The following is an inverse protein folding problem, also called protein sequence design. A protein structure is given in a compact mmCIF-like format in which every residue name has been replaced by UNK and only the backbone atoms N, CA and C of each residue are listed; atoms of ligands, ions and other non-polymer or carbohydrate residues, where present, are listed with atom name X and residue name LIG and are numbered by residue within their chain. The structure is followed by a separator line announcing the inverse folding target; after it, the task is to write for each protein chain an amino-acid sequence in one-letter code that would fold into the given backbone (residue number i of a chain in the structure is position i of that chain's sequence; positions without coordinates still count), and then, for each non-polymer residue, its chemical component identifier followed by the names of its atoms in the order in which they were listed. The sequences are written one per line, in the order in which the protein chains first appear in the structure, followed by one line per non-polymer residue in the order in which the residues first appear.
data_IF_360779639433
#
_entry.id   IF_360779639433
#
_cell.length_a   1.000
_cell.length_b   1.000
_cell.length_c   1.000
_cell.angle_alpha   90.00
_cell.angle_beta   90.00
_cell.angle_gamma   90.00
#
_symmetry.space_group_name_H-M   'P 1'
#
loop_
_entity.id
_entity.type
_entity.pdbx_description
1 polymer ?
#
# COMPACT_ATOMS: atom_id res chain seq x y z
N UNK A 1 1.53 -14.13 12.38
CA UNK A 1 1.94 -13.20 11.18
C UNK A 1 3.19 -12.15 11.82
N UNK A 2 4.13 -12.47 11.15
CA UNK A 2 5.50 -12.01 11.26
C UNK A 2 5.58 -10.14 11.36
N UNK A 3 5.72 -9.54 13.09
CA UNK A 3 5.79 -7.73 12.30
C UNK A 3 6.87 -7.80 11.67
N UNK A 4 6.39 -6.78 10.81
CA UNK A 4 6.89 -5.97 9.89
C UNK A 4 8.24 -4.88 10.92
N UNK A 5 9.24 -5.28 10.63
CA UNK A 5 10.03 -4.39 11.25
C UNK A 5 9.53 -2.67 10.81
N UNK A 6 9.42 -1.95 11.52
CA UNK A 6 9.11 -0.36 11.08
C UNK A 6 10.34 0.06 10.92
N UNK A 7 10.56 0.76 10.31
CA UNK A 7 12.35 1.90 9.42
C UNK A 7 11.84 2.89 9.54
N UNK A 8 12.65 3.45 11.27
CA UNK A 8 12.47 5.08 11.09
C UNK A 8 13.03 6.22 9.91
N UNK A 9 12.69 6.75 9.14
CA UNK A 9 13.02 7.26 7.83
C UNK A 9 12.35 8.80 7.53
N UNK A 10 13.67 9.23 6.59
CA UNK A 10 13.20 10.26 5.93
C UNK A 10 12.20 10.11 4.50
N UNK A 11 11.14 11.10 4.62
CA UNK A 11 10.37 11.32 3.62
C UNK A 11 10.29 12.47 2.44
N UNK A 12 10.59 12.03 1.43
CA UNK A 12 10.49 13.44 0.66
C UNK A 12 9.71 13.11 -0.83
N UNK A 13 9.44 14.90 -1.21
CA UNK A 13 8.67 14.60 -2.59
C UNK A 13 9.82 15.51 -3.51
N UNK A 14 10.43 14.53 -4.55
CA UNK A 14 12.09 14.59 -5.28
C UNK A 14 11.16 14.75 -6.56
N UNK A 15 10.16 15.39 -7.35
CA UNK A 15 9.33 15.40 -8.60
C UNK A 15 10.37 14.64 -9.61
N UNK A 16 10.03 13.69 -10.19
CA UNK A 16 8.84 13.42 -10.26
C UNK A 16 8.49 11.80 -9.46
N UNK A 17 9.05 11.64 -8.29
CA UNK A 17 9.60 10.34 -7.29
C UNK A 17 9.32 11.09 -5.71
N UNK A 18 8.35 10.40 -5.54
CA UNK A 18 8.61 9.62 -3.95
C UNK A 18 9.93 8.97 -3.71
N UNK A 19 10.68 9.73 -3.11
CA UNK A 19 11.97 9.20 -1.83
C UNK A 19 11.79 8.98 -0.91
N UNK A 20 12.58 7.98 -0.34
CA UNK A 20 12.35 7.40 1.26
C UNK A 20 13.88 7.12 1.78
N UNK A 21 14.59 7.13 2.73
CA UNK A 21 15.88 6.76 3.42
C UNK A 21 15.40 6.28 4.87
N UNK A 22 16.06 5.28 5.17
CA UNK A 22 15.77 4.88 6.58
C UNK A 22 17.14 6.04 7.32
N UNK A 23 16.53 6.39 8.50
CA UNK A 23 17.33 7.20 9.26
C UNK A 23 19.23 6.29 9.87
N UNK A 24 18.36 4.86 9.94
CA UNK A 24 19.51 3.85 10.16
C UNK A 24 20.63 3.95 9.54
N UNK A 25 22.12 4.26 9.33
CA UNK A 25 23.06 4.49 8.75
C UNK A 25 24.18 2.93 8.84
N UNK A 26 24.63 2.83 7.87
CA UNK A 26 25.86 1.84 7.45
C UNK A 26 27.19 2.60 6.54
N UNK A 27 28.34 3.00 7.60
CA UNK A 27 29.31 3.10 6.15
C UNK A 27 29.19 4.91 5.34
N UNK A 28 28.24 5.47 6.13
CA UNK A 28 27.77 7.00 5.90
C UNK A 28 26.72 6.52 4.74
N UNK A 29 25.83 5.25 4.68
CA UNK A 29 25.02 5.22 3.52
C UNK A 29 23.76 4.93 4.32
N UNK A 30 22.26 5.59 4.62
CA UNK A 30 21.31 4.68 4.43
C UNK A 30 21.09 3.14 4.17
N UNK A 31 20.69 2.42 5.17
CA UNK A 31 20.31 1.05 5.28
C UNK A 31 19.35 0.74 3.84
N UNK A 32 18.56 1.42 4.17
CA UNK A 32 17.52 1.29 2.89
C UNK A 32 17.10 2.18 1.85
N UNK A 33 16.71 2.25 0.95
CA UNK A 33 16.38 3.35 0.30
C UNK A 33 15.37 3.38 -1.19
N UNK A 34 14.58 4.17 -1.26
CA UNK A 34 13.76 3.74 -2.65
C UNK A 34 13.14 5.03 -2.87
N UNK A 35 13.39 5.27 -4.39
CA UNK A 35 12.56 6.34 -5.39
C UNK A 35 11.56 5.90 -5.86
N UNK A 36 9.90 6.07 -5.47
CA UNK A 36 9.23 5.39 -6.17
C UNK A 36 8.39 6.65 -7.00
N UNK A 37 8.39 6.26 -8.58
CA UNK A 37 7.66 6.93 -9.23
C UNK A 37 6.56 7.26 -9.16
N UNK A 38 6.19 9.03 -9.04
CA UNK A 38 4.30 9.02 -8.54
C UNK A 38 3.54 8.46 -9.92
N UNK A 39 4.00 8.50 -10.87
CA UNK A 39 3.07 7.64 -11.98
C UNK A 39 2.81 6.30 -11.96
N UNK A 40 3.73 5.38 -11.20
CA UNK A 40 3.21 4.12 -10.58
C UNK A 40 2.53 4.45 -9.38
N UNK A 41 2.24 5.41 -8.58
CA UNK A 41 1.18 4.94 -7.34
C UNK A 41 -0.45 5.26 -8.12
N UNK A 42 -0.75 4.27 -7.52
CA UNK A 42 -1.95 3.85 -8.09
C UNK A 42 -3.50 4.39 -7.12
N UNK A 43 -3.48 4.57 -5.55
CA UNK A 43 -4.25 5.68 -4.67
C UNK A 43 -3.43 5.80 -3.43
N UNK A 44 -3.70 6.74 -2.76
CA UNK A 44 -2.95 7.11 -1.96
C UNK A 44 -4.63 6.98 -0.80
N UNK A 45 -4.15 5.88 0.73
CA UNK A 45 -5.48 5.55 1.51
C UNK A 45 -5.04 5.93 2.65
N UNK A 46 -5.78 7.04 3.26
CA UNK A 46 -5.71 7.46 4.90
C UNK A 46 -6.55 6.61 5.36
N UNK A 47 -5.59 5.87 6.33
CA UNK A 47 -6.82 4.49 7.29
C UNK A 47 -6.93 5.30 8.86
N UNK A 48 -6.49 6.59 9.21
CA UNK A 48 -7.01 7.01 10.55
C UNK A 48 -5.81 6.57 11.05
N UNK A 49 -5.35 5.54 10.61
CA UNK A 49 -3.78 5.25 11.77
C UNK A 49 -2.53 5.66 10.73
N UNK A 50 -2.45 5.22 9.62
CA UNK A 50 -1.76 5.39 8.51
C UNK A 50 -1.72 5.37 7.23
N UNK A 51 -0.89 5.93 6.47
CA UNK A 51 -1.03 6.54 5.01
C UNK A 51 -0.94 5.15 4.13
N UNK A 52 -1.16 4.70 3.47
CA UNK A 52 -1.33 3.30 2.54
C UNK A 52 -0.77 3.95 1.12
N UNK A 53 0.33 4.09 0.36
CA UNK A 53 0.45 4.33 -0.73
C UNK A 53 0.38 2.58 -1.50
N UNK A 54 -0.35 2.63 -2.67
CA UNK A 54 -1.08 1.35 -3.39
C UNK A 54 0.35 1.96 -4.38
N UNK A 55 0.98 0.98 -5.12
CA UNK A 55 1.63 0.94 -5.67
C UNK A 55 1.56 0.03 -6.89
N UNK A 56 2.07 0.42 -8.54
CA UNK A 56 1.97 -0.73 -9.73
C UNK A 56 2.65 -2.13 -9.58
N UNK A 57 2.18 -2.98 -9.14
CA UNK A 57 2.76 -4.36 -8.91
C UNK A 57 3.57 -4.51 -7.84
N UNK A 58 3.94 -3.51 -7.09
CA UNK A 58 4.54 -3.82 -5.60
C UNK A 58 3.49 -3.62 -4.56
N UNK A 59 3.77 -4.43 -3.32
CA UNK A 59 3.56 -4.31 -2.30
C UNK A 59 3.28 -2.71 -1.73
N UNK A 60 1.69 -2.61 -1.33
CA UNK A 60 1.39 -1.43 -0.65
C UNK A 60 2.37 -1.15 0.78
N UNK A 61 2.95 0.29 0.15
CA UNK A 61 3.55 1.03 1.38
C UNK A 61 2.92 1.67 2.57
N UNK A 62 3.35 1.45 3.28
CA UNK A 62 2.60 1.60 5.41
C UNK A 62 3.30 3.04 5.53
N UNK A 63 3.29 4.49 5.59
CA UNK A 63 3.78 5.18 6.48
C UNK A 63 2.82 5.47 7.85
N UNK A 64 3.64 5.60 8.61
CA UNK A 64 3.18 5.72 10.27
C UNK A 64 4.01 7.26 9.80
N UNK A 65 2.73 8.23 10.88
CA UNK A 65 3.38 9.60 10.84
C UNK A 65 3.22 9.82 12.40
N UNK A 66 4.08 10.88 13.01
CA UNK A 66 4.04 11.05 14.69
C UNK A 66 2.66 11.27 14.81
N UNK A 67 1.68 12.54 13.79
CA UNK A 67 0.91 13.20 14.23
C UNK A 67 0.11 13.29 13.23
N UNK A 68 -1.57 13.37 13.83
CA UNK A 68 -2.63 13.03 12.15
C UNK A 68 -2.72 14.48 11.58
N UNK A 69 -2.21 15.27 11.59
CA UNK A 69 -2.09 16.49 10.84
C UNK A 69 -0.76 16.08 10.04
N UNK A 70 0.12 15.48 10.48
CA UNK A 70 1.33 15.37 9.65
C UNK A 70 0.72 14.63 8.61
N UNK A 71 0.26 13.19 8.97
CA UNK A 71 -0.24 12.35 8.33
C UNK A 71 -1.22 12.97 7.37
N UNK A 72 -2.59 13.89 7.11
CA UNK A 72 -3.23 14.17 6.49
C UNK A 72 -2.60 15.46 5.76
N UNK A 73 -1.55 16.23 5.73
CA UNK A 73 -0.97 17.21 5.31
C UNK A 73 -0.11 16.33 4.08
N UNK A 74 0.39 14.97 4.75
CA UNK A 74 0.81 14.13 3.27
C UNK A 74 0.22 13.78 2.22
N UNK A 75 -0.87 13.16 3.23
CA UNK A 75 -2.01 12.71 2.28
C UNK A 75 -2.33 14.06 0.72
N UNK A 76 -2.41 15.25 1.09
CA UNK A 76 -3.20 16.69 0.69
C UNK A 76 -1.85 16.32 -0.74
N UNK A 77 -0.81 16.69 -0.40
CA UNK A 77 0.22 16.60 -0.69
C UNK A 77 0.54 15.58 -2.06
N UNK A 78 0.47 14.23 -1.36
CA UNK A 78 0.77 13.27 -2.37
C UNK A 78 -0.64 13.06 -3.40
N UNK A 79 -1.71 13.60 -3.34
CA UNK A 79 -2.67 13.58 -4.04
C UNK A 79 -2.99 14.59 -5.02
N UNK A 80 -2.37 15.79 -4.72
CA UNK A 80 -2.00 16.79 -6.15
C UNK A 80 -1.06 16.72 -6.26
N UNK A 81 0.13 16.22 -6.46
CA UNK A 81 0.91 15.76 -6.47
C UNK A 81 1.07 15.09 -8.17
N UNK A 82 -0.16 13.80 -7.25
CA UNK A 82 -0.29 12.84 -8.52
C UNK A 82 -1.60 13.55 -9.45
N UNK A 83 -2.29 14.54 -9.23
CA UNK A 83 -2.79 15.31 -10.13
C UNK A 83 -2.46 16.00 -11.42
N UNK A 84 -1.54 17.04 -10.63
CA UNK A 84 -0.47 17.74 -11.56
C UNK A 84 0.86 17.06 -12.80
N UNK A 85 1.29 15.69 -11.64
CA UNK A 85 2.33 15.31 -12.23
C UNK A 85 2.35 14.40 -13.40
N UNK A 86 1.03 13.77 -13.24
CA UNK A 86 0.68 12.74 -13.76
C UNK A 86 0.08 13.20 -15.14
N UNK A 87 1.04 13.23 -16.58
CA UNK A 87 0.23 13.42 -17.77
C UNK A 87 -0.67 13.09 -17.94
N UNK A 88 -1.59 13.67 -19.21
CA UNK A 88 -3.02 13.52 -19.15
C UNK A 88 -2.76 12.35 -20.44
N UNK A 89 -1.52 11.58 -20.84
CA UNK A 89 -1.21 10.82 -21.82
C UNK A 89 -1.22 9.34 -21.10
N UNK A 90 -0.57 9.74 -19.46
CA UNK A 90 -0.09 8.58 -18.16
C UNK A 90 -1.59 8.55 -17.51
N UNK A 91 -2.78 9.48 -17.54
CA UNK A 91 -3.30 8.90 -16.46
C UNK A 91 -4.97 7.78 -17.16
N UNK A 92 -4.57 7.30 -18.07
CA UNK A 92 -5.61 6.72 -18.86
C UNK A 92 -4.79 4.84 -18.57
N UNK A 93 -3.47 5.31 -18.35
CA UNK A 93 -2.77 3.78 -18.24
C UNK A 93 -3.03 3.55 -16.62
N UNK A 94 -3.01 4.58 -15.92
CA UNK A 94 -2.89 4.66 -14.35
C UNK A 94 -4.23 4.63 -14.15
N UNK A 95 -5.17 4.72 -14.77
CA UNK A 95 -6.68 4.48 -14.48
C UNK A 95 -6.87 3.12 -15.24
N UNK A 96 -6.43 2.90 -15.28
CA UNK A 96 -6.73 0.57 -16.50
C UNK A 96 -6.20 0.91 -15.16
N UNK A 97 -5.11 0.39 -14.80
CA UNK A 97 -3.92 -0.32 -14.28
C UNK A 97 -5.16 -0.18 -12.48
N UNK A 98 -5.42 1.10 -11.85
CA UNK A 98 -6.38 1.16 -10.79
C UNK A 98 -7.93 0.55 -10.80
N UNK A 99 -8.31 0.00 -11.99
CA UNK A 99 -9.78 -0.78 -12.45
C UNK A 99 -8.96 -2.37 -12.37
N UNK A 100 -7.88 -2.55 -12.94
CA UNK A 100 -7.03 -3.75 -12.79
C UNK A 100 -7.10 -4.65 -11.50
N UNK A 101 -6.32 -3.85 -10.44
CA UNK A 101 -6.02 -3.90 -9.02
C UNK A 101 -7.56 -3.73 -8.59
N UNK A 102 -8.31 -3.34 -8.33
CA UNK A 102 -9.74 -3.32 -8.09
C UNK A 102 -10.28 -4.50 -8.43
N UNK A 103 -10.36 -5.08 -9.47
CA UNK A 103 -10.92 -6.21 -10.15
C UNK A 103 -10.13 -7.79 -9.07
N UNK A 104 -8.53 -7.45 -8.81
CA UNK A 104 -7.66 -8.19 -8.29
C UNK A 104 -8.41 -8.35 -6.60
N UNK A 105 -8.54 -7.21 -6.06
CA UNK A 105 -8.84 -7.64 -4.87
C UNK A 105 -10.24 -7.92 -4.36
N UNK A 106 -10.93 -7.80 -5.14
CA UNK A 106 -11.79 -8.55 -5.29
C UNK A 106 -12.24 -9.99 -5.50
N UNK A 107 -11.36 -10.42 -6.01
CA UNK A 107 -10.88 -11.73 -6.85
C UNK A 107 -10.78 -12.56 -5.61
N UNK A 108 -9.54 -11.96 -4.78
CA UNK A 108 -8.49 -12.16 -3.64
C UNK A 108 -9.71 -12.27 -2.47
N UNK A 109 -11.07 -11.82 -2.08
CA UNK A 109 -11.72 -11.16 -1.15
C UNK A 109 -12.83 -12.55 -1.42
N UNK A 110 -12.92 -12.65 -2.94
CA UNK A 110 -13.90 -14.22 -3.21
C UNK A 110 -13.16 -15.31 -2.63
N UNK A 111 -12.37 -15.27 -3.18
CA UNK A 111 -11.33 -17.07 -2.83
C UNK A 111 -11.34 -16.93 -1.13
N UNK A 112 -10.75 -15.64 -0.50
CA UNK A 112 -10.76 -16.28 0.91
C UNK A 112 -11.86 -16.26 1.63
N UNK A 113 -13.20 -15.91 1.08
CA UNK A 113 -14.19 -16.34 1.60
C UNK A 113 -15.02 -17.20 1.28
N UNK A 114 -14.60 -18.17 0.12
CA UNK A 114 -14.52 -19.88 -0.47
C UNK A 114 -14.15 -20.22 0.82
N UNK A 115 -12.85 -20.15 0.78
CA UNK A 115 -11.66 -21.18 1.91
C UNK A 115 -12.10 -20.64 2.98
N UNK A 116 -12.88 -19.59 3.67
CA UNK A 116 -13.18 -19.60 5.03
C UNK A 116 -14.58 -20.39 4.84
N UNK A 117 -15.44 -20.67 3.87
CA UNK A 117 -17.30 -21.76 3.61
C UNK A 117 -16.45 -22.75 4.12
N UNK A 118 -15.21 -22.81 3.07
CA UNK A 118 -14.84 -25.05 2.85
C UNK A 118 -14.39 -25.47 4.73
N UNK A 119 -13.73 -24.37 5.81
CA UNK A 119 -12.86 -24.88 6.69
C UNK A 119 -14.19 -24.81 7.40
N UNK A 120 -15.43 -23.91 7.56
CA UNK A 120 -15.96 -24.19 8.53
C UNK A 120 -17.06 -25.09 8.22
N UNK A 121 -17.22 -25.81 6.67
CA UNK A 121 -17.70 -26.92 6.82
C UNK A 121 -17.52 -28.29 6.96
N UNK A 122 -15.93 -27.99 6.68
CA UNK A 122 -15.07 -29.05 7.43
C UNK A 122 -15.06 -29.84 8.95
N UNK A 123 -15.34 -28.37 9.28
CA UNK A 123 -14.91 -28.47 10.91
C UNK A 123 -16.26 -28.49 11.72
N UNK A 124 -17.52 -28.43 10.72
CA UNK A 124 -18.78 -29.42 11.19
C UNK A 124 -18.93 -30.47 11.18
N UNK A 125 -18.57 -30.88 9.66
CA UNK A 125 -18.80 -32.67 9.04
C UNK A 125 -18.20 -33.33 10.27
N UNK A 126 -17.09 -33.46 11.20
CA UNK A 126 -16.58 -33.93 12.51
C UNK A 126 -17.16 -34.02 13.33
N UNK A 127 -18.28 -33.09 13.44
CA UNK A 127 -18.97 -33.03 15.27
C UNK A 127 -20.20 -33.95 14.96
N UNK A 128 -20.36 -34.18 13.69
CA UNK A 128 -21.69 -35.17 13.52
C UNK A 128 -21.65 -36.89 13.01
N UNK A 129 -20.35 -37.33 13.56
CA UNK A 129 -20.22 -38.40 13.09
C UNK A 129 -19.84 -39.12 14.24
N UNK A 130 -19.84 -38.22 15.23
CA UNK A 130 -19.29 -39.71 16.45
C UNK A 130 -20.72 -39.40 17.16
N UNK A 131 -21.35 -40.73 16.63
CA UNK A 131 -22.55 -41.53 17.67
C UNK A 131 -22.10 -42.80 17.68
#
# INVERSE_FOLDING_TARGET
MGDRRKIPAWLSLRIPDLCWASLEQRAGQPLEAAEIPLGQVLHVRNTGLMLELVIKDQPALQLEFGTAEERNAWEKYLNLALEVLVPESERAERDAAKASHRAQEVEERRALNEERKKRLSEGLGMRFTAE
#
